data_IF_347109034754
#
_entry.id   IF_347109034754
#
_cell.length_a   1.000
_cell.length_b   1.000
_cell.length_c   1.000
_cell.angle_alpha   90.00
_cell.angle_beta   90.00
_cell.angle_gamma   90.00
#
_symmetry.space_group_name_H-M   'P 1'
#
loop_
_entity.id
_entity.type
_entity.pdbx_description
1 polymer ?
#
# COMPACT_ATOMS: atom_id res chain seq x y z
N UNK A 1 -24.93 21.04 4.51
CA UNK A 1 -25.80 20.21 5.42
C UNK A 1 -24.56 20.30 6.24
N UNK A 2 -24.49 19.98 7.65
CA UNK A 2 -23.05 19.67 7.92
C UNK A 2 -22.29 18.40 8.71
N UNK A 3 -21.47 18.27 7.72
CA UNK A 3 -21.02 16.94 7.93
C UNK A 3 -19.55 16.95 8.52
N UNK A 4 -19.28 15.94 9.71
CA UNK A 4 -18.18 15.91 10.51
C UNK A 4 -17.57 14.52 9.82
N UNK A 5 -16.50 14.68 9.31
CA UNK A 5 -15.88 13.30 8.67
C UNK A 5 -13.91 13.09 9.93
N UNK A 6 -14.38 12.45 10.34
CA UNK A 6 -13.60 11.75 11.58
C UNK A 6 -12.21 11.22 11.43
N UNK A 7 -11.00 10.84 11.44
CA UNK A 7 -9.80 11.00 10.54
C UNK A 7 -9.31 11.41 9.02
N UNK A 8 -8.45 12.10 9.43
CA UNK A 8 -7.19 12.34 8.26
C UNK A 8 -6.27 11.71 7.87
N UNK A 9 -7.12 10.48 7.20
CA UNK A 9 -6.16 9.73 6.89
C UNK A 9 -6.77 9.71 5.06
N UNK A 10 -6.26 8.88 3.96
CA UNK A 10 -6.60 8.84 2.50
C UNK A 10 -8.06 9.08 2.24
N UNK A 11 -8.50 8.03 3.15
CA UNK A 11 -10.24 7.90 3.67
C UNK A 11 -11.18 8.66 3.84
N UNK A 12 -10.74 9.64 4.50
CA UNK A 12 -10.92 10.79 5.52
C UNK A 12 -10.92 12.08 4.63
N UNK A 13 -9.91 12.05 4.14
CA UNK A 13 -9.68 13.49 3.13
C UNK A 13 -10.29 13.30 1.56
N UNK A 14 -10.09 12.18 0.92
CA UNK A 14 -11.11 11.73 -0.03
C UNK A 14 -12.75 11.86 0.20
N UNK A 15 -13.16 11.44 1.31
CA UNK A 15 -14.59 11.78 1.65
C UNK A 15 -14.78 13.58 2.03
N UNK A 16 -13.96 14.25 2.67
CA UNK A 16 -14.10 15.12 3.04
C UNK A 16 -14.18 16.24 1.81
N UNK A 17 -13.09 15.99 0.95
CA UNK A 17 -13.08 17.27 -0.23
C UNK A 17 -14.06 16.46 -1.41
N UNK A 18 -14.92 15.12 -1.39
CA UNK A 18 -15.75 15.04 -1.93
C UNK A 18 -17.30 15.74 -1.57
N UNK A 19 -17.30 15.66 -0.23
CA UNK A 19 -18.23 16.49 0.37
C UNK A 19 -18.28 18.40 -0.19
N UNK A 20 -17.08 18.25 0.33
CA UNK A 20 -16.83 19.78 0.50
C UNK A 20 -17.26 20.65 -1.22
N UNK A 21 -16.93 19.48 -2.31
CA UNK A 21 -17.02 19.86 -3.65
C UNK A 21 -18.60 19.67 -4.04
N UNK A 22 -19.57 18.88 -3.46
CA UNK A 22 -20.90 18.95 -3.03
C UNK A 22 -21.81 20.26 -2.79
N UNK A 23 -21.05 20.98 -1.94
CA UNK A 23 -21.15 22.08 -1.02
C UNK A 23 -22.00 21.92 -0.07
N UNK A 24 -21.28 20.83 0.80
CA UNK A 24 -21.70 20.65 2.58
C UNK A 24 -20.92 21.58 3.05
N UNK A 25 -20.83 21.94 4.18
CA UNK A 25 -20.24 22.38 5.41
C UNK A 25 -19.63 21.73 5.91
N UNK A 26 -18.34 21.26 5.99
CA UNK A 26 -17.25 20.07 6.71
C UNK A 26 -16.21 20.41 7.56
N UNK A 27 -16.20 19.59 8.17
CA UNK A 27 -15.02 19.82 9.18
C UNK A 27 -14.75 18.46 9.40
N UNK A 28 -13.05 18.24 9.12
CA UNK A 28 -12.43 17.56 9.31
C UNK A 28 -11.50 17.33 10.27
N UNK A 29 -11.66 16.12 11.77
CA UNK A 29 -10.93 16.09 12.87
C UNK A 29 -10.10 15.18 12.54
N UNK A 30 -8.82 15.67 12.72
CA UNK A 30 -7.76 14.46 13.47
C UNK A 30 -7.15 14.62 14.32
N UNK A 31 -6.45 13.19 14.86
CA UNK A 31 -6.17 13.34 16.47
C UNK A 31 -4.45 13.77 16.10
N UNK A 32 -3.79 13.35 14.98
CA UNK A 32 -2.24 13.03 15.12
C UNK A 32 -2.58 15.24 14.46
N UNK A 33 -1.28 15.96 14.27
CA UNK A 33 -0.94 16.97 13.78
C UNK A 33 -0.57 17.21 12.61
N UNK A 34 -0.35 15.72 12.20
CA UNK A 34 -0.13 15.75 10.44
C UNK A 34 -1.39 14.66 9.96
N UNK A 35 -2.12 15.60 8.58
CA UNK A 35 -2.68 14.71 7.76
C UNK A 35 -2.11 13.44 6.80
N UNK A 36 -2.83 12.77 6.55
CA UNK A 36 -2.24 11.54 5.63
C UNK A 36 -2.27 10.19 6.04
N UNK A 37 -2.92 10.03 7.12
CA UNK A 37 -3.18 8.75 8.17
C UNK A 37 -1.62 7.32 8.04
N UNK A 38 -1.69 6.57 6.84
CA UNK A 38 -1.09 5.49 6.78
C UNK A 38 0.06 6.00 6.08
N UNK A 39 0.21 7.37 5.10
CA UNK A 39 0.86 7.77 3.82
C UNK A 39 1.16 8.65 4.75
N UNK A 40 2.59 8.80 4.90
CA UNK A 40 3.23 9.90 5.68
C UNK A 40 5.19 9.51 5.70
N UNK A 41 5.43 11.00 5.62
CA UNK A 41 6.88 11.43 5.66
C UNK A 41 7.39 10.87 7.28
N UNK A 42 8.00 10.12 7.55
CA UNK A 42 8.80 10.09 9.22
C UNK A 42 9.26 11.54 9.51
N UNK A 43 9.24 12.40 10.32
CA UNK A 43 9.99 13.02 11.44
C UNK A 43 11.26 13.27 10.97
N UNK A 44 11.53 14.21 10.75
CA UNK A 44 13.29 14.38 10.10
C UNK A 44 14.02 14.40 11.85
N UNK A 45 15.09 13.83 11.57
CA UNK A 45 16.28 13.58 12.52
C UNK A 45 17.40 14.63 12.12
N UNK A 46 18.59 14.70 13.05
CA UNK A 46 19.48 14.92 12.90
C UNK A 46 20.70 13.77 11.91
N UNK A 47 21.01 13.75 11.42
CA UNK A 47 21.87 13.29 10.47
C UNK A 47 21.05 12.28 9.59
N UNK A 48 20.08 12.44 9.39
CA UNK A 48 18.87 11.78 8.07
C UNK A 48 19.24 12.46 6.67
N UNK A 49 19.47 11.37 6.05
CA UNK A 49 19.95 12.00 4.07
C UNK A 49 18.27 12.78 3.88
N UNK A 50 18.18 13.77 2.98
CA UNK A 50 17.44 14.65 2.50
C UNK A 50 16.94 13.65 1.39
N UNK A 51 15.35 13.48 0.85
CA UNK A 51 14.70 14.12 1.58
C UNK A 51 14.15 13.00 2.83
N UNK A 52 13.96 13.78 4.04
CA UNK A 52 13.57 12.63 5.06
C UNK A 52 12.77 11.45 4.83
N UNK A 53 13.37 10.22 5.07
CA UNK A 53 12.36 8.66 5.00
C UNK A 53 11.03 9.11 5.24
N UNK A 54 10.31 7.95 3.94
CA UNK A 54 8.42 7.89 4.72
C UNK A 54 8.47 6.57 5.37
N UNK A 55 7.31 6.52 5.64
CA UNK A 55 7.02 5.31 7.10
C UNK A 55 7.39 3.75 6.46
N UNK A 56 7.18 4.04 4.41
CA UNK A 56 7.54 2.86 3.92
C UNK A 56 7.43 3.53 2.41
N UNK A 57 7.84 2.55 1.60
CA UNK A 57 7.95 3.01 0.03
C UNK A 57 6.22 2.35 -0.38
N UNK A 58 5.75 3.10 -1.08
CA UNK A 58 4.53 3.30 -1.18
C UNK A 58 4.31 2.98 -2.97
N UNK A 59 3.79 2.22 -3.78
CA UNK A 59 3.87 2.29 -5.47
C UNK A 59 2.71 2.15 -5.27
N UNK A 60 1.67 3.10 -6.46
CA UNK A 60 0.40 2.86 -6.71
C UNK A 60 0.67 2.26 -8.34
N UNK A 61 -0.40 0.76 -8.77
CA UNK A 61 -0.72 0.43 -10.05
C UNK A 61 -1.56 1.38 -10.83
N UNK A 62 -1.28 1.65 -12.09
CA UNK A 62 -2.31 1.95 -13.43
C UNK A 62 -3.70 1.88 -12.77
N UNK A 63 -4.06 0.88 -12.60
CA UNK A 63 -5.41 0.61 -12.49
C UNK A 63 -6.09 1.99 -10.92
N UNK A 64 -5.47 2.53 -10.23
CA UNK A 64 -5.66 2.67 -9.37
C UNK A 64 -6.56 4.15 -9.35
N UNK A 65 -7.72 3.94 -10.34
CA UNK A 65 -7.94 5.53 -10.78
C UNK A 65 -8.64 6.24 -10.18
N UNK A 66 -9.11 6.03 -8.71
CA UNK A 66 -10.16 6.77 -7.63
C UNK A 66 -8.80 7.16 -7.09
N UNK A 67 -7.64 7.09 -6.60
CA UNK A 67 -6.08 7.35 -6.13
C UNK A 67 -5.75 7.84 -6.89
N UNK A 68 -5.45 8.06 -8.12
CA UNK A 68 -4.74 9.21 -9.22
C UNK A 68 -5.97 10.33 -9.73
N UNK A 69 -7.25 10.14 -9.37
CA UNK A 69 -8.26 11.47 -9.57
C UNK A 69 -7.90 12.45 -8.46
N UNK A 70 -7.64 11.53 -7.11
CA UNK A 70 -7.48 12.27 -5.70
C UNK A 70 -6.53 12.83 -5.85
N UNK A 71 -5.44 12.36 -6.02
CA UNK A 71 -4.12 13.40 -6.60
C UNK A 71 -4.12 14.46 -7.41
N UNK A 72 -4.65 14.14 -8.68
CA UNK A 72 -4.89 15.41 -9.83
C UNK A 72 -5.99 16.37 -8.94
N UNK A 73 -6.84 16.26 -8.26
CA UNK A 73 -8.17 16.94 -7.45
C UNK A 73 -7.03 17.76 -6.07
N UNK A 74 -6.39 17.46 -5.63
CA UNK A 74 -5.51 17.92 -4.83
C UNK A 74 -4.48 18.84 -5.13
N UNK A 75 -4.21 18.67 -6.46
CA UNK A 75 -3.04 19.42 -7.15
C UNK A 75 -1.47 18.89 -7.49
N UNK A 76 -1.47 17.48 -7.28
CA UNK A 76 -0.83 16.91 -7.18
C UNK A 76 -0.40 15.83 -8.11
N UNK A 77 -1.27 15.74 -9.49
CA UNK A 77 -0.93 14.87 -10.17
C UNK A 77 0.14 14.54 -11.39
N UNK A 78 1.12 16.01 -10.67
CA UNK A 78 2.63 15.31 -11.57
C UNK A 78 3.58 14.96 -10.30
N UNK A 79 2.97 14.36 -8.81
CA UNK A 79 4.33 13.97 -8.22
C UNK A 79 4.05 12.59 -7.83
N UNK A 80 4.37 11.83 -9.54
CA UNK A 80 4.24 10.75 -9.37
C UNK A 80 5.44 10.38 -10.96
N UNK A 81 5.91 9.55 -11.10
CA UNK A 81 6.69 9.00 -12.58
C UNK A 81 5.02 7.89 -12.90
N UNK A 82 4.89 7.66 -13.99
CA UNK A 82 4.14 6.62 -14.22
C UNK A 82 5.08 5.40 -15.68
N UNK A 83 5.60 4.70 -15.14
CA UNK A 83 6.07 3.58 -16.04
C UNK A 83 5.77 2.31 -16.27
N UNK A 84 6.39 2.13 -17.92
CA UNK A 84 5.02 0.57 -17.83
C UNK A 84 6.05 -0.55 -17.03
N UNK A 85 4.73 -1.33 -16.47
CA UNK A 85 5.33 -2.67 -15.68
C UNK A 85 7.03 -3.17 -16.37
N UNK A 86 7.68 -3.04 -15.47
CA UNK A 86 8.96 -3.54 -15.67
C UNK A 86 9.55 -3.82 -14.12
N UNK A 87 10.11 -4.94 -14.05
CA UNK A 87 10.25 -5.29 -12.47
C UNK A 87 11.49 -6.05 -12.52
N UNK A 88 12.58 -5.58 -12.13
CA UNK A 88 13.70 -6.21 -11.99
C UNK A 88 13.65 -7.41 -10.66
N UNK A 89 14.38 -7.99 -11.22
CA UNK A 89 14.27 -9.31 -10.24
C UNK A 89 15.39 -9.79 -10.18
N UNK A 90 16.01 -10.14 -9.15
CA UNK A 90 17.42 -10.23 -8.40
C UNK A 90 17.36 -11.88 -7.42
N UNK A 91 17.84 -12.63 -8.20
CA UNK A 91 17.93 -13.97 -7.78
C UNK A 91 19.13 -14.34 -6.43
N UNK A 92 19.06 -15.51 -5.97
CA UNK A 92 19.55 -15.82 -5.07
C UNK A 92 21.11 -16.18 -5.04
N UNK A 93 21.18 -16.42 -6.71
CA UNK A 93 23.12 -16.17 -7.13
C UNK A 93 23.58 -14.85 -7.61
N UNK A 94 22.62 -13.64 -7.46
CA UNK A 94 22.79 -12.40 -7.81
C UNK A 94 22.43 -12.35 -9.60
N UNK A 95 22.05 -13.04 -9.92
CA UNK A 95 21.49 -13.16 -11.43
C UNK A 95 20.14 -12.49 -11.71
N UNK A 96 20.34 -11.52 -12.75
CA UNK A 96 18.68 -10.55 -13.24
C UNK A 96 18.28 -10.97 -14.28
N UNK A 97 16.69 -10.95 -13.71
CA UNK A 97 15.86 -11.06 -14.40
C UNK A 97 14.55 -10.13 -14.87
N UNK A 98 13.94 -9.88 -15.71
CA UNK A 98 12.79 -8.75 -15.89
C UNK A 98 11.36 -9.33 -15.77
N UNK A 99 10.64 -9.04 -15.02
CA UNK A 99 8.90 -9.50 -15.24
C UNK A 99 8.52 -8.19 -16.04
N UNK A 100 7.57 -8.45 -17.62
CA UNK A 100 7.14 -7.57 -17.88
C UNK A 100 5.54 -7.90 -18.13
N UNK A 101 4.85 -6.92 -18.95
CA UNK A 101 3.29 -7.78 -18.95
C UNK A 101 3.49 -8.74 -20.49
N UNK A 102 4.77 -8.12 -20.96
CA UNK A 102 5.20 -9.10 -22.54
C UNK A 102 5.47 -10.21 -22.42
N UNK A 103 4.36 -11.33 -22.93
CA UNK A 103 4.77 -12.73 -22.52
C UNK A 103 6.14 -12.96 -23.05
N UNK A 104 6.86 -12.73 -23.89
CA UNK A 104 8.25 -12.56 -24.01
C UNK A 104 9.24 -12.60 -23.24
N UNK A 105 8.71 -11.51 -22.10
CA UNK A 105 9.39 -11.35 -20.90
C UNK A 105 9.30 -12.12 -19.77
N UNK A 106 8.29 -13.75 -19.76
CA UNK A 106 8.09 -14.60 -18.86
C UNK A 106 8.74 -15.93 -19.16
N UNK A 107 8.83 -15.55 -21.43
CA UNK A 107 9.52 -17.06 -21.72
C UNK A 107 11.22 -16.73 -21.17
N UNK A 108 11.32 -15.25 -20.85
CA UNK A 108 13.04 -15.05 -21.09
C UNK A 108 13.40 -15.15 -19.51
N UNK A 109 12.63 -14.64 -18.70
CA UNK A 109 12.44 -15.56 -16.91
C UNK A 109 13.45 -16.11 -16.33
N UNK A 110 15.00 -16.13 -16.40
CA UNK A 110 15.56 -17.06 -15.84
C UNK A 110 15.65 -17.53 -14.60
N UNK A 111 14.98 -17.17 -14.08
CA UNK A 111 15.14 -17.63 -12.27
C UNK A 111 13.75 -19.11 -11.97
N UNK A 112 13.10 -19.61 -13.03
CA UNK A 112 12.51 -20.82 -13.55
C UNK A 112 12.72 -21.26 -14.79
N UNK A 113 12.90 -22.73 -14.92
CA UNK A 113 13.00 -23.60 -15.74
C UNK A 113 12.16 -22.97 -17.13
N UNK A 114 12.72 -23.94 -18.64
CA UNK A 114 11.66 -23.54 -19.70
C UNK A 114 10.26 -24.04 -19.38
N UNK A 115 10.46 -24.74 -18.84
CA UNK A 115 8.63 -25.83 -18.64
C UNK A 115 8.17 -24.87 -17.94
N UNK A 116 8.52 -24.62 -16.70
CA UNK A 116 7.64 -23.31 -15.93
C UNK A 116 7.16 -22.09 -16.36
N UNK A 117 8.21 -21.76 -17.01
CA UNK A 117 7.63 -20.50 -17.73
C UNK A 117 6.60 -20.29 -18.56
N UNK A 118 6.42 -21.48 -19.60
CA UNK A 118 4.85 -21.78 -20.22
C UNK A 118 3.92 -22.05 -19.98
N UNK A 119 4.27 -23.13 -18.01
CA UNK A 119 2.88 -23.18 -17.15
C UNK A 119 2.70 -21.70 -16.78
N UNK A 120 3.75 -20.68 -16.48
CA UNK A 120 3.18 -19.62 -15.95
C UNK A 120 2.34 -18.56 -16.90
N UNK A 121 2.36 -18.84 -18.38
CA UNK A 121 2.00 -18.49 -19.34
C UNK A 121 0.28 -19.23 -19.79
N UNK A 122 -0.12 -20.38 -19.42
CA UNK A 122 -0.92 -21.14 -19.29
C UNK A 122 -1.71 -20.88 -17.95
N UNK A 123 -1.54 -20.79 -17.09
CA UNK A 123 -2.09 -20.36 -15.86
C UNK A 123 -2.34 -18.84 -15.67
N UNK A 124 -1.79 -17.80 -16.41
CA UNK A 124 -2.30 -16.83 -16.58
C UNK A 124 -3.31 -16.70 -17.29
N UNK A 125 -3.43 -17.20 -18.56
CA UNK A 125 -4.33 -17.54 -19.63
C UNK A 125 -5.79 -18.28 -18.64
N UNK A 126 -5.38 -18.57 -17.84
CA UNK A 126 -6.71 -19.87 -17.28
C UNK A 126 -7.25 -18.54 -16.14
N UNK A 127 -6.65 -18.20 -15.28
CA UNK A 127 -6.88 -17.11 -14.40
C UNK A 127 -7.41 -15.74 -14.77
N UNK A 128 -7.82 -15.62 -16.39
CA UNK A 128 -8.61 -14.96 -17.02
C UNK A 128 -10.17 -15.10 -16.53
N UNK A 129 -10.36 -16.40 -17.02
CA UNK A 129 -12.08 -17.09 -16.41
C UNK A 129 -11.78 -17.80 -15.31
N UNK A 130 -11.15 -17.70 -14.57
CA UNK A 130 -10.65 -18.48 -12.96
C UNK A 130 -12.19 -17.61 -12.03
N UNK A 131 -12.48 -18.27 -11.41
CA UNK A 131 -13.37 -18.11 -10.07
C UNK A 131 -12.29 -18.09 -9.15
N UNK A 132 -12.12 -17.52 -8.13
CA UNK A 132 -11.74 -16.89 -6.66
C UNK A 132 -12.55 -17.01 -5.46
N UNK A 133 -12.51 -18.39 -4.66
CA UNK A 133 -13.38 -18.80 -3.65
C UNK A 133 -12.88 -18.23 -2.03
N UNK A 134 -13.55 -17.81 -1.65
CA UNK A 134 -12.84 -16.99 -0.10
C UNK A 134 -12.92 -17.90 0.89
N UNK A 135 -12.93 -19.37 0.66
CA UNK A 135 -12.64 -20.35 1.52
C UNK A 135 -11.37 -21.37 1.02
N UNK A 136 -10.39 -20.70 0.33
CA UNK A 136 -9.54 -20.95 -0.92
C UNK A 136 -8.48 -19.97 -0.34
N UNK A 137 -7.10 -20.95 -0.36
CA UNK A 137 -5.93 -20.11 -0.64
C UNK A 137 -5.60 -19.56 -2.34
N UNK A 138 -5.05 -18.54 -2.28
CA UNK A 138 -4.75 -18.11 -3.74
C UNK A 138 -3.66 -19.17 -4.64
N UNK A 139 -2.71 -19.46 -3.49
CA UNK A 139 -1.98 -20.61 -3.87
C UNK A 139 -2.51 -21.77 -3.84
N UNK A 140 -3.79 -22.34 -3.34
CA UNK A 140 -4.33 -23.84 -3.65
C UNK A 140 -5.24 -24.03 -5.28
N UNK A 141 -5.43 -22.32 -5.53
CA UNK A 141 -6.07 -21.52 -6.87
C UNK A 141 -4.98 -22.07 -8.36
N UNK A 142 -3.92 -21.48 -7.60
CA UNK A 142 -2.97 -21.34 -8.64
C UNK A 142 -2.17 -22.63 -9.01
N UNK A 143 -2.53 -23.87 -8.15
CA UNK A 143 -1.93 -25.07 -8.16
C UNK A 143 -2.83 -25.73 -8.99
N UNK A 144 -4.23 -26.12 -8.24
CA UNK A 144 -5.91 -26.35 -9.25
C UNK A 144 -5.17 -26.21 -10.71
N UNK A 145 -4.89 -24.81 -10.87
CA UNK A 145 -4.50 -24.21 -12.29
C UNK A 145 -3.34 -24.66 -13.02
N UNK A 146 -2.52 -25.32 -12.65
CA UNK A 146 -1.06 -25.93 -12.95
C UNK A 146 -0.31 -25.67 -12.53
N UNK A 147 -0.01 -24.30 -11.54
CA UNK A 147 1.29 -24.00 -10.57
C UNK A 147 2.16 -24.72 -10.46
N UNK A 148 3.33 -24.46 -9.96
CA UNK A 148 4.31 -24.97 -9.11
C UNK A 148 4.68 -24.40 -7.74
N UNK A 149 4.89 -24.85 -7.22
CA UNK A 149 5.43 -24.04 -5.95
C UNK A 149 6.77 -23.11 -6.20
N UNK A 150 7.02 -23.80 -7.17
CA UNK A 150 9.18 -22.93 -7.72
C UNK A 150 7.98 -21.56 -8.34
N UNK A 151 7.21 -21.62 -9.21
CA UNK A 151 6.30 -20.52 -9.90
C UNK A 151 5.89 -19.61 -8.55
N UNK A 152 5.56 -20.19 -7.75
CA UNK A 152 4.35 -19.25 -6.42
C UNK A 152 5.62 -18.36 -5.93
N UNK A 153 6.67 -19.11 -5.52
CA UNK A 153 7.87 -18.31 -4.46
C UNK A 153 8.65 -17.52 -5.42
N UNK A 154 8.78 -17.66 -6.92
CA UNK A 154 9.87 -16.93 -7.72
C UNK A 154 8.58 -15.96 -8.83
N UNK A 155 7.34 -16.12 -8.82
CA UNK A 155 6.94 -15.08 -10.04
C UNK A 155 5.68 -14.72 -9.15
N UNK A 156 4.51 -15.67 -8.60
CA UNK A 156 3.64 -15.23 -7.98
C UNK A 156 3.52 -14.42 -6.74
N UNK A 157 4.49 -14.53 -6.12
CA UNK A 157 4.26 -13.85 -4.61
C UNK A 157 5.34 -12.54 -5.01
N UNK A 158 6.06 -12.37 -5.92
CA UNK A 158 6.49 -11.30 -6.04
C UNK A 158 5.74 -10.37 -6.56
N UNK A 159 4.33 -10.56 -6.96
CA UNK A 159 2.94 -9.78 -7.35
C UNK A 159 2.40 -9.63 -5.85
N UNK A 160 2.06 -10.73 -5.48
CA UNK A 160 0.71 -11.00 -4.66
C UNK A 160 1.09 -10.54 -3.32
N UNK A 161 2.74 -10.50 -3.25
CA UNK A 161 3.14 -10.55 -1.52
C UNK A 161 3.18 -8.68 -0.97
N UNK A 162 3.42 -8.19 -2.08
CA UNK A 162 3.55 -6.74 -1.89
C UNK A 162 2.16 -6.20 -1.95
N UNK A 163 1.14 -6.49 -3.07
CA UNK A 163 -0.18 -6.26 -2.93
C UNK A 163 -1.13 -6.52 -2.23
N UNK A 164 -1.25 -7.44 -1.60
CA UNK A 164 -1.85 -8.20 -0.03
C UNK A 164 -1.09 -7.96 1.42
N UNK A 165 -0.04 -8.03 1.24
CA UNK A 165 1.01 -8.29 2.40
C UNK A 165 0.98 -9.66 2.86
N UNK A 166 0.63 -10.64 1.99
CA UNK A 166 0.66 -12.17 1.98
C UNK A 166 1.00 -12.84 1.43
N UNK A 167 1.50 -13.87 1.74
CA UNK A 167 2.29 -14.80 0.18
C UNK A 167 1.03 -15.36 0.06
N UNK A 168 0.62 -16.02 -1.26
CA UNK A 168 0.20 -16.69 -2.28
C UNK A 168 -0.57 -18.00 -1.37
N UNK A 169 0.36 -18.64 -0.87
CA UNK A 169 -0.41 -19.62 0.28
C UNK A 169 -0.97 -19.34 1.55
N UNK A 170 -1.16 -17.84 1.50
CA UNK A 170 -1.71 -17.18 2.84
C UNK A 170 -3.18 -16.16 2.24
N UNK A 171 -3.26 -15.67 1.11
CA UNK A 171 -3.95 -14.85 0.66
C UNK A 171 -5.44 -15.49 0.19
N UNK A 172 -6.48 -14.84 0.12
CA UNK A 172 -7.41 -15.56 0.02
C UNK A 172 -7.27 -15.84 -1.45
N UNK A 173 -8.03 -16.82 -2.00
CA UNK A 173 -8.02 -16.83 -3.85
C UNK A 173 -8.83 -15.89 -4.76
N UNK A 174 -10.11 -15.35 -3.38
CA UNK A 174 -10.67 -13.67 -4.10
C UNK A 174 -9.66 -13.06 -4.51
N UNK A 175 -9.19 -12.38 -3.40
CA UNK A 175 -8.14 -11.24 -3.59
C UNK A 175 -7.04 -11.68 -4.23
N UNK A 176 -6.40 -12.52 -4.14
CA UNK A 176 -5.59 -12.75 -5.34
C UNK A 176 -5.44 -12.76 -6.58
N UNK A 177 -6.47 -13.43 -6.88
CA UNK A 177 -7.48 -13.63 -8.50
C UNK A 177 -7.99 -11.93 -8.47
N UNK A 178 -8.52 -11.14 -7.70
CA UNK A 178 -8.87 -9.89 -8.22
C UNK A 178 -7.84 -9.18 -8.63
N UNK A 179 -6.67 -8.99 -7.38
CA UNK A 179 -5.22 -8.30 -7.90
C UNK A 179 -5.06 -8.90 -8.90
N UNK A 180 -4.29 -9.81 -9.43
CA UNK A 180 -4.46 -10.31 -10.79
C UNK A 180 -4.78 -10.05 -11.73
N UNK A 181 -6.20 -10.01 -12.11
CA UNK A 181 -7.26 -9.43 -13.20
C UNK A 181 -7.10 -7.96 -12.96
N UNK A 182 -6.97 -7.13 -12.32
CA UNK A 182 -7.09 -6.15 -12.37
C UNK A 182 -6.22 -5.41 -12.79
N UNK A 183 -4.71 -5.87 -12.00
CA UNK A 183 -3.66 -4.94 -12.26
C UNK A 183 -2.70 -5.65 -13.37
N UNK A 184 -3.59 -7.20 -13.67
CA UNK A 184 -2.23 -7.88 -14.96
C UNK A 184 -2.92 -8.23 -16.28
N UNK A 185 -4.21 -8.37 -15.88
CA UNK A 185 -4.73 -9.20 -17.08
C UNK A 185 -5.77 -8.20 -17.56
N UNK A 186 -6.21 -6.97 -16.89
CA UNK A 186 -6.92 -5.64 -17.19
C UNK A 186 -6.16 -5.25 -18.75
N UNK A 187 -6.36 -3.55 -18.80
CA UNK A 187 -5.93 -2.56 -19.69
C UNK A 187 -4.44 -2.93 -19.78
N UNK A 188 -3.42 -2.10 -20.31
CA UNK A 188 -2.11 -2.02 -20.59
C UNK A 188 -1.73 -1.31 -20.03
N UNK A 189 -2.34 -0.26 -19.57
CA UNK A 189 -1.94 0.92 -18.52
C UNK A 189 -2.51 0.55 -17.35
N UNK A 190 -3.21 -0.77 -16.59
CA UNK A 190 -3.61 -1.11 -15.44
C UNK A 190 -2.00 -1.36 -14.62
N UNK A 191 -1.24 -2.28 -15.24
CA UNK A 191 -0.13 -3.14 -14.87
C UNK A 191 1.06 -1.94 -14.49
N UNK A 192 0.59 -0.38 -14.84
CA UNK A 192 1.77 0.55 -14.72
C UNK A 192 2.31 0.74 -13.25
N UNK A 193 3.57 0.96 -13.21
CA UNK A 193 4.41 1.28 -11.98
C UNK A 193 3.87 3.06 -11.64
N UNK A 194 3.27 3.47 -10.60
CA UNK A 194 2.81 4.64 -10.32
C UNK A 194 3.73 5.14 -8.97
N UNK A 195 5.04 5.83 -8.84
CA UNK A 195 6.37 5.61 -8.01
C UNK A 195 5.88 7.20 -7.82
N UNK A 196 6.22 7.64 -6.81
CA UNK A 196 5.92 8.89 -6.01
C UNK A 196 7.28 9.45 -6.19
N UNK A 197 7.21 10.56 -6.48
CA UNK A 197 9.01 11.40 -7.04
C UNK A 197 9.25 12.46 -5.65
N UNK A 198 8.28 12.58 -4.52
CA UNK A 198 8.59 12.96 -3.57
C UNK A 198 8.25 12.57 -2.16
N UNK A 199 8.67 13.17 -1.30
CA UNK A 199 8.23 12.29 0.26
C UNK A 199 6.40 12.51 0.05
N UNK A 200 6.15 11.68 0.65
CA UNK A 200 4.64 10.74 0.83
C UNK A 200 3.72 12.02 1.61
N UNK A 201 4.27 12.69 2.85
CA UNK A 201 3.58 14.03 3.38
C UNK A 201 3.32 15.14 2.57
N UNK A 202 4.25 15.04 1.56
CA UNK A 202 4.03 16.11 0.88
C UNK A 202 3.29 16.18 -0.55
N UNK A 203 2.82 15.23 -0.65
CA UNK A 203 2.31 14.86 -1.91
C UNK A 203 0.73 14.93 -1.30
N UNK A 204 0.44 13.89 -0.22
CA UNK A 204 -1.23 13.77 0.33
C UNK A 204 -1.43 14.88 1.41
N UNK A 205 -0.95 14.86 2.71
CA UNK A 205 -1.64 15.43 3.49
C UNK A 205 -1.64 16.93 3.39
N UNK A 206 -0.41 17.56 3.40
CA UNK A 206 -0.53 18.96 3.32
C UNK A 206 -1.09 19.50 2.28
N UNK A 207 -1.15 18.75 0.97
CA UNK A 207 -1.81 19.20 0.01
C UNK A 207 -3.30 19.52 -0.07
N UNK A 208 -3.49 17.93 0.54
CA UNK A 208 -5.27 17.64 0.44
C UNK A 208 -5.84 18.87 1.79
N UNK A 209 -4.29 19.06 2.86
CA UNK A 209 -5.42 20.04 3.50
C UNK A 209 -5.36 21.34 2.97
N UNK A 210 -4.80 21.59 1.87
CA UNK A 210 -4.51 23.22 1.16
C UNK A 210 -5.85 23.21 0.72
N UNK A 211 -6.66 22.13 -0.19
CA UNK A 211 -7.59 21.76 -1.26
C UNK A 211 -8.86 22.22 -0.24
N UNK A 212 -8.68 21.47 0.99
CA UNK A 212 -9.72 21.30 1.36
C UNK A 212 -10.19 22.79 2.36
N UNK A 213 -9.53 23.63 2.83
CA UNK A 213 -9.31 25.34 2.81
C UNK A 213 -9.77 25.79 2.07
N UNK A 214 -9.39 25.34 0.86
CA UNK A 214 -9.99 26.29 -0.58
C UNK A 214 -11.51 26.02 -0.74
N UNK A 215 -11.73 25.04 -0.69
CA UNK A 215 -13.37 24.76 -1.10
C UNK A 215 -13.72 24.85 0.33
N UNK A 216 -13.19 25.60 1.57
CA UNK A 216 -14.33 26.31 2.71
C UNK A 216 -14.64 25.03 3.85
N UNK A 217 -13.99 23.95 3.42
CA UNK A 217 -13.82 22.97 4.77
C UNK A 217 -12.83 23.38 6.17
N UNK A 218 -13.75 23.20 7.06
CA UNK A 218 -12.83 23.13 8.39
C UNK A 218 -12.07 21.75 8.59
N UNK A 219 -10.62 22.25 9.15
CA UNK A 219 -9.52 21.16 9.09
C UNK A 219 -9.18 21.81 10.52
N UNK A 220 -9.04 20.88 11.39
CA UNK A 220 -8.97 20.60 13.00
C UNK A 220 -7.91 19.36 13.24
N UNK A 221 -6.76 19.68 13.04
CA UNK A 221 -5.45 18.40 13.82
C UNK A 221 -5.43 18.50 15.33
N UNK A 222 -4.73 17.36 15.62
CA UNK A 222 -4.47 17.37 17.25
C UNK A 222 -5.86 17.51 17.54
N UNK A 223 -6.84 17.00 16.96
CA UNK A 223 -8.58 17.23 17.54
C UNK A 223 -8.78 15.51 17.88
N UNK A 224 -8.80 15.04 18.70
CA UNK A 224 -9.07 13.68 19.46
C UNK A 224 -10.39 13.55 19.08
N UNK A 225 -11.66 12.96 18.91
CA UNK A 225 -13.17 12.76 19.03
C UNK A 225 -13.17 11.72 19.81
N UNK A 226 -14.02 11.33 21.01
CA UNK A 226 -14.21 10.56 21.96
C UNK A 226 -15.73 10.52 21.91
N UNK A 227 -16.63 11.66 21.23
CA UNK A 227 -18.17 11.43 21.69
C UNK A 227 -18.52 12.13 20.32
N UNK A 228 -19.15 11.05 19.59
CA UNK A 228 -19.79 11.69 18.40
C UNK A 228 -21.21 12.41 18.07
N UNK A 229 -22.08 12.66 19.44
CA UNK A 229 -23.06 13.40 19.26
C UNK A 229 -22.61 14.82 19.77
N UNK A 230 -21.32 14.73 20.34
CA UNK A 230 -20.63 16.59 20.58
C UNK A 230 -20.36 17.26 19.59
N UNK A 231 -20.11 16.48 17.87
CA UNK A 231 -19.66 17.22 16.68
C UNK A 231 -21.49 18.27 16.67
N UNK A 232 -22.55 17.46 16.58
CA UNK A 232 -23.29 18.39 15.91
C UNK A 232 -23.43 19.02 14.83
N UNK A 233 -23.16 17.48 14.32
CA UNK A 233 -23.11 17.58 12.66
C UNK A 233 -24.47 16.38 12.13
N UNK A 234 -24.69 16.84 11.34
CA UNK A 234 -26.10 16.31 10.69
C UNK A 234 -26.05 14.55 10.05
N UNK A 235 -24.60 14.38 9.53
CA UNK A 235 -24.15 13.43 9.12
C UNK A 235 -22.31 13.48 9.90
N UNK A 236 -21.89 12.14 9.74
CA UNK A 236 -20.72 11.92 10.05
C UNK A 236 -19.91 10.75 9.17
N UNK A 237 -18.52 10.99 8.92
CA UNK A 237 -17.95 10.26 8.16
C UNK A 237 -17.02 9.40 9.51
N UNK A 238 -17.05 8.06 9.48
CA UNK A 238 -15.65 7.87 10.80
C UNK A 238 -14.58 7.11 9.52
N UNK A 239 -13.49 7.44 9.21
CA UNK A 239 -12.28 7.32 8.58
C UNK A 239 -11.10 6.77 9.45
N UNK A 240 -11.22 6.40 10.66
CA UNK A 240 -10.55 5.78 11.27
C UNK A 240 -10.36 4.21 11.47
N UNK A 241 -9.26 3.61 11.85
CA UNK A 241 -9.37 2.25 12.05
C UNK A 241 -10.34 2.01 12.90
N UNK A 242 -10.19 0.32 12.82
CA UNK A 242 -11.42 -0.30 13.38
C UNK A 242 -11.98 -0.22 14.71
N UNK A 243 -10.49 -0.45 15.20
CA UNK A 243 -10.82 -0.35 17.11
C UNK A 243 -11.49 1.04 17.14
N UNK A 244 -10.82 1.87 17.09
CA UNK A 244 -11.28 3.45 16.69
C UNK A 244 -13.00 3.47 16.44
N UNK A 245 -13.10 2.99 15.52
CA UNK A 245 -14.73 3.10 14.83
C UNK A 245 -15.72 2.36 16.15
N UNK A 246 -14.99 1.11 16.45
CA UNK A 246 -16.00 0.25 17.31
C UNK A 246 -16.27 1.41 18.42
N UNK A 247 -15.09 1.08 19.23
CA UNK A 247 -14.84 2.75 20.23
C UNK A 247 -16.14 3.56 20.25
N UNK A 248 -16.25 4.09 19.15
CA UNK A 248 -16.70 5.41 18.77
C UNK A 248 -18.03 4.89 18.84
N UNK A 249 -18.62 3.95 17.79
CA UNK A 249 -20.04 3.65 17.65
C UNK A 249 -20.44 3.16 18.38
N UNK A 250 -19.91 2.28 19.76
CA UNK A 250 -20.09 1.71 21.28
C UNK A 250 -21.13 0.35 20.79
N UNK A 251 -21.18 0.17 22.05
CA UNK A 251 -21.81 -1.46 21.63
C UNK A 251 -23.31 -1.23 21.24
N UNK A 252 -24.08 -2.08 20.13
CA UNK A 252 -23.39 -3.40 20.06
C UNK A 252 -22.83 -3.74 18.78
N UNK A 253 -21.75 -2.92 19.08
CA UNK A 253 -20.84 -2.83 17.06
C UNK A 253 -19.40 -3.25 17.56
N UNK A 254 -19.15 -4.31 18.01
CA UNK A 254 -17.81 -5.23 18.41
C UNK A 254 -16.71 -4.82 17.37
N UNK A 255 -15.62 -4.63 17.67
CA UNK A 255 -14.69 -4.67 16.31
C UNK A 255 -14.36 -5.88 15.63
N UNK A 256 -14.41 -5.68 14.03
CA UNK A 256 -14.44 -6.28 13.30
C UNK A 256 -12.50 -7.26 13.51
N UNK A 257 -13.20 -8.68 13.84
CA UNK A 257 -11.64 -9.37 13.50
C UNK A 257 -11.21 -9.39 13.02
N UNK A 258 -10.11 -8.30 12.24
CA UNK A 258 -8.95 -8.63 11.09
C UNK A 258 -8.05 -8.62 11.56
N UNK A 259 -7.11 -9.57 11.45
CA UNK A 259 -5.89 -10.01 11.79
C UNK A 259 -5.31 -8.74 10.84
N UNK A 260 -4.02 -8.22 11.43
CA UNK A 260 -3.47 -7.26 11.28
C UNK A 260 -1.69 -8.38 10.34
N UNK A 261 -1.75 -7.26 9.26
CA UNK A 261 -0.49 -7.70 8.37
C UNK A 261 0.42 -6.87 8.72
N UNK A 262 1.87 -6.79 9.29
CA UNK A 262 2.90 -6.00 9.14
C UNK A 262 3.72 -5.76 8.08
N UNK A 263 4.07 -4.91 8.01
CA UNK A 263 5.24 -4.32 7.20
C UNK A 263 6.42 -3.72 8.04
N UNK A 264 7.71 -3.75 7.31
CA UNK A 264 9.08 -3.49 8.12
C UNK A 264 9.77 -2.83 7.18
N UNK A 265 9.85 -1.79 6.74
CA UNK A 265 10.67 -0.70 5.87
C UNK A 265 12.48 0.16 6.87
N UNK A 266 13.56 -0.21 5.97
CA UNK A 266 14.46 -0.18 6.29
C UNK A 266 15.45 0.68 5.58
N UNK A 267 15.54 2.11 5.97
CA UNK A 267 16.21 3.01 4.88
C UNK A 267 17.41 3.05 5.37
N UNK A 268 18.99 3.08 3.95
CA UNK A 268 20.11 2.64 3.93
C UNK A 268 20.68 3.77 3.67
N UNK A 269 21.55 4.23 3.69
CA UNK A 269 22.55 4.75 3.08
C UNK A 269 24.23 4.41 2.68
N UNK A 270 24.61 3.83 1.68
CA UNK A 270 25.56 3.06 1.55
C UNK A 270 27.33 4.17 0.99
N UNK A 271 28.17 3.76 1.16
CA UNK A 271 29.27 4.29 0.84
C UNK A 271 29.30 4.14 -0.99
N UNK A 272 28.78 3.87 -1.67
CA UNK A 272 28.83 3.27 -3.44
C UNK A 272 27.16 3.40 -3.51
N UNK A 273 27.03 2.78 -4.88
CA UNK A 273 25.92 2.77 -5.84
C UNK A 273 26.02 1.29 -5.71
N UNK A 274 24.76 0.38 -5.35
CA UNK A 274 24.35 -1.14 -5.32
C UNK A 274 23.70 -1.80 -6.44
N UNK A 275 22.68 -0.93 -6.29
CA UNK A 275 21.36 -0.87 -7.17
C UNK A 275 21.26 -0.44 -8.58
N UNK A 276 21.32 -0.87 -9.73
CA UNK A 276 21.51 -0.39 -11.08
C UNK A 276 20.25 0.19 -11.62
N UNK A 277 19.12 0.03 -10.49
CA UNK A 277 17.88 -0.19 -11.40
C UNK A 277 17.03 1.23 -10.25
N UNK A 278 16.03 1.71 -10.39
CA UNK A 278 15.19 2.23 -9.59
C UNK A 278 14.35 1.88 -8.22
N UNK A 279 13.94 0.64 -8.77
CA UNK A 279 13.44 -0.58 -7.86
C UNK A 279 14.24 -2.26 -8.38
N UNK A 280 13.81 -3.02 -7.62
CA UNK A 280 14.04 -4.75 -7.55
C UNK A 280 13.40 -5.38 -6.18
N UNK A 281 13.20 -6.52 -6.51
CA UNK A 281 12.70 -7.56 -5.86
C UNK A 281 13.70 -8.80 -5.93
N UNK A 282 13.41 -9.11 -4.48
CA UNK A 282 14.93 -10.06 -4.00
C UNK A 282 14.31 -11.36 -4.00
N UNK A 283 14.79 -12.00 -4.56
CA UNK A 283 13.93 -13.34 -4.03
C UNK A 283 14.82 -14.59 -3.08
N UNK A 284 13.90 -15.17 -2.29
CA UNK A 284 14.86 -15.89 -0.97
C UNK A 284 15.21 -14.53 0.36
N UNK A 285 14.86 -13.47 0.23
CA UNK A 285 15.52 -12.48 0.86
C UNK A 285 14.59 -12.20 1.94
N UNK A 286 14.90 -11.42 3.15
CA UNK A 286 14.46 -10.76 3.96
C UNK A 286 14.03 -9.51 3.45
N UNK A 287 15.07 -9.11 2.63
CA UNK A 287 14.87 -7.54 1.88
C UNK A 287 13.89 -7.70 0.61
N UNK A 288 12.78 -7.64 0.91
CA UNK A 288 11.41 -8.48 -0.70
C UNK A 288 11.64 -7.16 -1.70
N UNK A 289 12.13 -5.94 -1.34
CA UNK A 289 12.01 -4.87 -2.42
C UNK A 289 13.09 -4.08 -1.93
N UNK A 290 13.89 -3.50 -3.29
CA UNK A 290 14.08 -2.49 -2.32
C UNK A 290 14.41 -1.22 -3.84
N UNK A 291 14.00 0.06 -3.23
CA UNK A 291 14.34 1.41 -3.79
C UNK A 291 15.47 1.92 -3.83
N UNK A 292 16.09 2.96 -4.76
CA UNK A 292 16.79 4.39 -5.08
C UNK A 292 15.92 5.35 -4.78
N UNK A 293 15.91 5.82 -3.37
CA UNK A 293 14.74 6.89 -2.95
C UNK A 293 15.72 7.76 -3.89
N UNK A 294 17.26 8.20 -3.22
CA UNK A 294 17.77 9.45 -4.15
C UNK A 294 17.22 9.14 -5.39
N UNK A 295 17.23 8.73 -6.63
CA UNK A 295 16.73 8.56 -7.58
C UNK A 295 14.89 8.46 -7.80
N UNK A 296 14.24 7.91 -7.25
CA UNK A 296 12.98 7.98 -6.92
C UNK A 296 12.48 9.98 -6.97
N UNK A 297 13.31 10.45 -5.47
CA UNK A 297 12.63 11.57 -5.37
C UNK A 297 13.51 12.86 -5.78
N UNK A 298 14.39 12.19 -7.46
CA UNK A 298 15.13 13.07 -7.83
C UNK A 298 16.33 13.81 -6.48
N UNK A 299 16.65 13.78 -5.55
CA UNK A 299 17.52 14.04 -4.45
C UNK A 299 18.55 13.30 -4.23
N UNK A 300 19.52 12.61 -5.29
CA UNK A 300 20.76 11.80 -4.87
C UNK A 300 21.66 12.40 -4.02
N UNK A 301 22.17 11.13 -2.81
CA UNK A 301 23.20 11.95 -2.18
C UNK A 301 24.46 11.97 -2.54
N UNK A 302 24.98 13.34 -1.51
CA UNK A 302 26.00 13.69 -2.90
C UNK A 302 27.65 12.51 -2.55
N UNK A 303 27.56 11.15 -1.82
CA UNK A 303 27.92 10.30 -1.67
C UNK A 303 27.25 8.83 -1.79
N UNK A 304 27.43 7.82 -2.14
CA UNK A 304 27.19 6.89 -2.21
C UNK A 304 25.45 6.45 -3.08
N UNK A 305 24.93 5.75 -2.38
CA UNK A 305 23.32 5.59 -2.58
C UNK A 305 22.47 5.55 -1.08
N UNK A 306 20.90 6.11 -1.59
CA UNK A 306 19.98 5.99 -0.17
C UNK A 306 19.04 4.94 -0.92
N UNK A 307 18.99 4.18 -0.53
CA UNK A 307 18.07 2.66 -0.60
C UNK A 307 17.03 2.32 0.58
N UNK A 308 15.70 2.55 0.21
CA UNK A 308 14.98 1.95 1.12
C UNK A 308 14.29 0.26 0.65
N UNK A 309 14.71 -0.51 1.65
CA UNK A 309 14.16 -1.76 1.56
C UNK A 309 12.70 -1.67 2.05
N UNK A 310 12.10 -3.03 1.38
CA UNK A 310 10.47 -3.31 2.00
C UNK A 310 10.30 -4.72 2.25
N UNK A 311 10.03 -5.27 3.60
CA UNK A 311 9.73 -6.58 3.75
C UNK A 311 8.28 -6.74 4.21
N UNK A 312 7.17 -6.90 3.32
CA UNK A 312 5.42 -7.04 3.26
C UNK A 312 5.50 -8.70 3.72
N UNK A 313 4.07 -8.65 4.97
CA UNK A 313 3.80 -9.73 5.39
C UNK A 313 5.14 -10.41 6.22
N UNK A 314 5.56 -10.05 7.57
CA UNK A 314 6.69 -10.14 7.71
C UNK A 314 6.37 -10.02 9.69
N UNK A 315 5.50 -11.23 10.11
CA UNK A 315 5.41 -10.82 11.51
C UNK A 315 6.61 -11.06 12.24
N UNK A 316 7.73 -12.15 12.07
CA UNK A 316 8.83 -12.49 12.44
C UNK A 316 9.65 -11.50 12.63
N UNK A 317 10.01 -10.38 11.97
CA UNK A 317 10.74 -9.27 11.41
C UNK A 317 10.81 -8.32 12.54
N UNK A 318 9.23 -7.94 12.88
CA UNK A 318 8.74 -7.46 13.89
C UNK A 318 9.40 -7.61 15.77
N UNK A 319 9.83 -8.83 15.44
CA UNK A 319 10.79 -9.13 16.96
C UNK A 319 12.04 -8.55 17.56
N UNK A 320 12.63 -8.37 15.48
CA UNK A 320 14.34 -8.16 15.56
C UNK A 320 13.96 -6.74 16.11
N UNK A 321 15.34 -5.82 16.46
CA UNK A 321 15.35 -4.81 16.45
C UNK A 321 16.74 -4.04 16.94
N UNK A 322 16.73 -2.34 16.67
CA UNK A 322 17.83 -2.29 16.22
C UNK A 322 18.97 -2.56 15.49
N UNK A 323 20.38 -2.74 15.92
CA UNK A 323 21.18 -2.72 14.74
C UNK A 323 21.04 -4.34 13.94
N UNK A 324 20.72 -4.88 14.85
CA UNK A 324 20.29 -6.34 14.37
C UNK A 324 19.36 -6.63 13.31
N UNK A 325 18.21 -5.72 13.06
CA UNK A 325 17.32 -6.10 11.93
C UNK A 325 18.51 -5.17 10.68
N UNK A 326 18.79 -4.32 11.03
CA UNK A 326 19.85 -2.92 9.64
C UNK A 326 20.57 -4.07 9.30
N UNK A 327 21.71 -5.05 9.90
CA UNK A 327 22.54 -5.90 9.65
C UNK A 327 21.62 -6.75 8.79
N UNK A 328 20.60 -7.84 9.40
CA UNK A 328 20.31 -8.72 8.26
C UNK A 328 19.57 -8.10 6.77
N UNK A 329 19.12 -6.68 7.05
CA UNK A 329 18.61 -6.12 6.12
C UNK A 329 19.96 -5.29 4.97
N UNK A 330 20.93 -4.81 5.18
CA UNK A 330 22.21 -4.51 5.00
C UNK A 330 23.12 -5.58 4.22
N UNK A 331 23.12 -6.56 5.23
CA UNK A 331 23.67 -7.79 4.30
C UNK A 331 23.26 -9.07 3.57
N UNK A 332 21.64 -9.06 3.49
CA UNK A 332 20.72 -9.29 2.37
C UNK A 332 21.29 -8.78 0.91
N UNK A 333 21.31 -6.96 1.20
CA UNK A 333 21.65 -6.32 0.02
C UNK A 333 23.21 -6.70 -0.60
N UNK A 334 24.17 -6.25 0.19
CA UNK A 334 25.54 -6.54 0.04
C UNK A 334 25.95 -8.10 -0.70
N UNK A 335 25.30 -9.12 0.06
CA UNK A 335 26.02 -10.24 -0.39
C UNK A 335 25.59 -10.58 -1.93
N UNK A 336 24.03 -9.37 -2.59
CA UNK A 336 23.85 -10.00 -3.88
C UNK A 336 24.27 -9.28 -4.74
N UNK A 337 24.36 -7.94 -4.10
CA UNK A 337 24.42 -6.78 -5.07
C UNK A 337 26.01 -6.38 -5.26
N UNK A 338 27.18 -6.91 -4.38
CA UNK A 338 28.27 -6.26 -4.07
C UNK A 338 28.40 -5.73 -2.43
N UNK A 339 29.67 -5.38 -2.55
CA UNK A 339 30.12 -5.02 -0.92
C UNK A 339 30.20 -3.24 -0.78
N UNK A 340 29.30 -2.64 0.10
CA UNK A 340 29.06 -1.64 0.39
C UNK A 340 29.74 -1.07 1.79
N UNK A 341 30.34 -0.06 2.49
CA UNK A 341 29.76 0.42 3.77
C UNK A 341 29.00 1.40 4.01
N UNK A 342 27.85 0.57 5.24
CA UNK A 342 26.50 1.10 5.26
C UNK A 342 26.77 2.53 6.60
N UNK A 343 26.63 3.74 6.04
CA UNK A 343 27.01 5.03 6.70
C UNK A 343 26.17 5.45 7.22
N UNK A 344 24.45 5.31 7.15
CA UNK A 344 23.53 5.75 7.64
C UNK A 344 22.40 4.70 7.83
N UNK A 345 21.36 4.40 9.11
CA UNK A 345 20.19 3.55 8.53
C UNK A 345 19.07 4.23 9.41
N UNK A 346 18.08 4.07 9.16
CA UNK A 346 16.53 4.11 9.77
C UNK A 346 15.73 3.07 9.83
N UNK A 347 15.00 2.89 10.68
CA UNK A 347 13.63 1.51 10.75
C UNK A 347 12.86 2.11 11.02
N UNK A 348 11.44 1.99 10.10
CA UNK A 348 10.41 2.06 10.60
C UNK A 348 9.53 0.86 10.63
N UNK A 349 8.64 0.57 11.18
CA UNK A 349 7.78 -0.43 11.68
C UNK A 349 5.83 -0.38 11.66
N UNK A 350 5.56 -0.65 10.45
CA UNK A 350 3.94 -0.65 10.45
C UNK A 350 3.45 -2.02 10.84
N UNK A 351 3.15 -2.47 12.10
CA UNK A 351 2.58 -3.63 12.99
C UNK A 351 1.32 -4.10 12.26
N UNK A 352 0.38 -3.10 11.85
CA UNK A 352 -1.09 -2.71 11.22
C UNK A 352 -1.19 -2.03 10.14
N UNK A 353 -0.21 -2.29 9.36
CA UNK A 353 0.27 -1.78 7.93
C UNK A 353 -0.98 -2.17 7.16
N UNK A 354 -1.97 -3.27 6.87
CA UNK A 354 -3.25 -3.67 6.66
C UNK A 354 -4.09 -5.02 7.35
N UNK A 355 -5.04 -5.41 6.71
CA UNK A 355 -5.54 -6.52 7.41
C UNK A 355 -5.24 -7.38 6.38
N UNK A 356 -4.65 -8.57 6.80
CA UNK A 356 -4.90 -9.97 6.41
C UNK A 356 -5.49 -10.34 5.57
N UNK A 357 -5.49 -10.43 3.92
CA UNK A 357 -6.75 -11.08 3.67
C UNK A 357 -6.75 -12.39 3.06
N UNK A 358 -6.79 -13.08 4.53
CA UNK A 358 -6.78 -14.69 4.67
C UNK A 358 -8.24 -14.99 4.11
N UNK A 359 -8.12 -16.39 3.33
CA UNK A 359 -9.59 -17.39 3.48
C UNK A 359 -10.66 -16.41 4.21
N UNK A 360 -12.02 -16.48 4.39
CA UNK A 360 -13.24 -15.94 5.24
C UNK A 360 -12.59 -14.30 5.84
N UNK A 361 -12.01 -13.61 5.34
CA UNK A 361 -11.66 -12.25 5.85
C UNK A 361 -12.61 -11.86 5.46
N UNK A 362 -13.61 -11.77 3.70
CA UNK A 362 -14.07 -11.08 3.47
C UNK A 362 -15.49 -11.10 3.85
N UNK A 363 -15.91 -11.55 4.67
CA UNK A 363 -17.29 -11.86 5.53
C UNK A 363 -16.66 -11.35 6.73
N UNK A 364 -15.52 -10.86 7.34
CA UNK A 364 -15.22 -10.12 8.55
C UNK A 364 -15.21 -8.58 8.59
N UNK A 365 -15.18 -8.07 7.25
CA UNK A 365 -15.15 -6.45 6.79
C UNK A 365 -16.52 -5.65 7.34
N UNK A 366 -16.42 -5.19 7.74
CA UNK A 366 -18.01 -3.99 7.80
C UNK A 366 -18.58 -3.32 6.97
N UNK A 367 -19.35 -3.22 6.60
CA UNK A 367 -19.89 -2.61 5.44
C UNK A 367 -20.07 -0.90 5.40
N UNK A 368 -20.24 -0.16 4.83
CA UNK A 368 -19.85 1.60 4.83
C UNK A 368 -21.40 1.65 5.92
N UNK A 369 -22.33 1.19 5.48
CA UNK A 369 -23.63 1.83 6.42
C UNK A 369 -22.97 1.34 7.75
N UNK A 370 -22.72 2.08 8.84
CA UNK A 370 -23.18 1.50 10.14
C UNK A 370 -24.17 1.10 10.98
N UNK A 371 -24.76 0.92 12.14
CA UNK A 371 -25.75 0.86 12.43
C UNK A 371 -26.61 2.04 12.66
N UNK A 372 -25.69 3.00 13.45
CA UNK A 372 -26.29 4.44 13.96
C UNK A 372 -26.25 5.06 13.22
N UNK A 373 -27.82 5.48 13.07
CA UNK A 373 -28.61 6.37 11.69
C UNK A 373 -26.69 7.91 11.99
N UNK A 374 -27.27 7.77 10.07
CA UNK A 374 -26.49 9.07 9.42
C UNK A 374 -24.54 8.90 10.30
N UNK A 375 -24.08 7.71 10.05
CA UNK A 375 -22.86 7.70 10.47
C UNK A 375 -22.20 6.74 9.60
N UNK A 376 -21.50 7.20 8.69
CA UNK A 376 -20.85 6.30 7.67
C UNK A 376 -19.40 5.65 7.33
N UNK A 377 -19.09 4.63 7.49
CA UNK A 377 -17.80 4.17 7.49
C UNK A 377 -16.68 4.10 6.51
N UNK A 378 -15.61 4.42 6.39
CA UNK A 378 -14.75 4.30 5.37
C UNK A 378 -13.30 3.82 5.92
N UNK A 379 -12.64 3.66 5.01
CA UNK A 379 -11.41 3.05 5.18
C UNK A 379 -11.08 1.48 4.66
N UNK A 380 -9.55 1.77 4.32
CA UNK A 380 -9.36 0.01 3.27
C UNK A 380 -9.74 -1.15 3.93
N UNK A 381 -10.62 -0.97 5.06
CA UNK A 381 -10.50 -2.01 5.40
C UNK A 381 -12.27 -2.45 5.46
N UNK A 382 -12.91 -1.79 5.00
CA UNK A 382 -14.16 -1.63 4.67
C UNK A 382 -14.59 -2.44 3.50
N UNK A 383 -15.49 -3.41 3.38
CA UNK A 383 -16.23 -4.67 3.07
C UNK A 383 -16.18 -3.78 1.29
N UNK A 384 -15.28 -4.66 0.40
CA UNK A 384 -15.16 -4.19 -1.31
C UNK A 384 -14.36 -5.19 -1.75
N UNK A 385 -14.53 -4.99 -2.51
CA UNK A 385 -13.58 -6.41 -4.14
C UNK A 385 -11.98 -6.12 -3.72
N UNK A 386 -12.01 -4.71 -3.54
CA UNK A 386 -10.29 -4.27 -3.45
C UNK A 386 -9.54 -4.96 -1.77
N UNK A 387 -8.28 -5.65 -2.05
CA UNK A 387 -7.58 -5.31 -1.18
C UNK A 387 -7.27 -4.18 -0.17
N UNK A 388 -6.66 -3.93 0.91
CA UNK A 388 -6.21 -2.97 1.84
C UNK A 388 -4.97 -2.61 0.73
N UNK A 389 -5.62 -1.01 0.23
CA UNK A 389 -4.62 -0.18 -0.65
C UNK A 389 -5.09 1.21 -0.45
N UNK A 390 -4.32 1.90 -0.95
CA UNK A 390 -4.31 3.69 -1.14
C UNK A 390 -6.00 3.82 -2.08
N UNK A 391 -5.92 2.83 -3.35
CA UNK A 391 -7.11 2.98 -3.85
C UNK A 391 -8.25 2.17 -3.39
N UNK A 392 -8.26 1.82 -2.54
CA UNK A 392 -9.74 0.92 -1.22
C UNK A 392 -9.93 2.15 -0.67
N UNK A 393 -8.47 2.90 0.39
CA UNK A 393 -9.12 3.72 0.77
C UNK A 393 -9.94 5.13 0.49
N UNK A 394 -9.30 5.41 -0.61
CA UNK A 394 -9.99 6.79 -1.80
C UNK A 394 -11.49 6.20 -2.02
N UNK A 395 -11.70 4.98 -2.79
CA UNK A 395 -13.06 4.64 -3.09
C UNK A 395 -13.67 4.50 -2.08
N UNK A 396 -13.53 3.70 -0.95
CA UNK A 396 -14.53 4.07 0.89
C UNK A 396 -14.63 5.66 0.92
N UNK A 397 -13.84 6.18 0.77
CA UNK A 397 -13.97 7.92 1.23
C UNK A 397 -15.02 8.39 0.44
N UNK A 398 -15.13 8.47 -0.80
CA UNK A 398 -15.65 8.77 -2.26
C UNK A 398 -17.12 8.02 -1.89
N UNK A 399 -16.99 6.92 -1.80
CA UNK A 399 -18.61 5.65 -1.52
C UNK A 399 -19.68 6.74 -0.48
N UNK A 400 -18.40 6.55 0.83
CA UNK A 400 -19.48 7.34 1.79
C UNK A 400 -19.67 8.78 1.77
N UNK A 401 -19.09 9.73 1.07
CA UNK A 401 -19.57 10.91 0.83
C UNK A 401 -20.52 10.93 -0.08
N UNK A 402 -20.70 10.25 -1.63
CA UNK A 402 -21.97 9.64 -2.48
C UNK A 402 -23.22 9.16 -1.96
N UNK A 403 -23.18 8.30 -1.07
CA UNK A 403 -23.94 8.05 0.18
C UNK A 403 -24.59 9.18 0.65
N UNK A 404 -23.69 10.24 1.62
CA UNK A 404 -24.65 11.76 2.36
C UNK A 404 -25.16 12.38 1.27
N UNK A 405 -24.51 12.43 0.26
CA UNK A 405 -24.83 13.61 -0.86
C UNK A 405 -26.09 13.06 -1.59
N UNK A 406 -26.82 11.83 -1.58
CA UNK A 406 -28.37 11.34 -2.34
C UNK A 406 -29.64 11.44 -1.41
#
# INVERSE_FOLDING_TARGET
>A
MRVAVVGGGLAGLAAAIELADHGHEVTLFEARPTLGGAVQTLPEREGDPPPPPDNGQHIALGCFTEYLRFLDRIGEGGSYRRERLSLPVIGEDASAAAISRSPLSILRYSHLPARERLSVVRVLLALRRAEGRDDETFGTLLRRLGASGAQIDRFWDVFVRPALNLRADEASAEAGLFTVQTALLGDAEDADLVLPVRPLGEIHGEPAGRALQAAGATVETGSRIDDLDALGAEAVVLAVPPADSARLLGEPEPEPELEPSPIVSVHLLFDRPLLRAPLAALLGSPAHWVFDRGELTGHPPKQGQYLTVVASGVPDLLGIRGRELVDVMAGALTERLGDAELLWSRVSREPRATFAARPGTRTLRWTMRSRRPNVYLAGAWIASEWPATMEAAVRSGAAAAEAITR
#
